data_IF_507724375539
#
_entry.id   IF_507724375539
#
_cell.length_a   1.000
_cell.length_b   1.000
_cell.length_c   1.000
_cell.angle_alpha   90.00
_cell.angle_beta   90.00
_cell.angle_gamma   90.00
#
_symmetry.space_group_name_H-M   'P 1'
#
loop_
_entity.id
_entity.type
_entity.pdbx_description
1 polymer ?
#
# COMPACT_ATOMS: atom_id res chain seq x y z
N UNK A 1 -49.80 17.13 0.95
CA UNK A 1 -49.23 16.63 -0.28
C UNK A 1 -48.66 15.28 0.38
N UNK A 2 -49.25 14.16 -0.63
CA UNK A 2 -48.56 12.76 -0.29
C UNK A 2 -46.82 12.91 -0.74
N UNK A 3 -45.95 13.26 0.36
CA UNK A 3 -44.24 13.32 0.27
C UNK A 3 -43.97 11.93 0.08
N UNK A 4 -43.15 11.42 -0.94
CA UNK A 4 -42.95 10.15 -1.20
C UNK A 4 -41.79 10.22 -0.37
N UNK A 5 -42.31 9.04 0.72
CA UNK A 5 -41.22 8.92 2.05
C UNK A 5 -39.77 8.05 1.15
N UNK A 6 -38.84 8.83 1.91
CA UNK A 6 -37.18 8.04 1.40
C UNK A 6 -37.34 6.46 1.80
N UNK A 7 -37.29 5.68 0.73
CA UNK A 7 -37.10 4.34 1.22
C UNK A 7 -35.56 4.11 1.34
N UNK A 8 -34.53 4.69 1.16
CA UNK A 8 -33.05 4.96 0.95
C UNK A 8 -32.38 4.13 2.20
N UNK A 9 -31.84 3.04 2.39
CA UNK A 9 -30.93 2.71 3.29
C UNK A 9 -30.08 3.25 3.08
N UNK A 10 -29.11 3.58 4.28
CA UNK A 10 -27.85 4.38 4.68
C UNK A 10 -26.92 3.77 5.42
N UNK A 11 -25.52 3.72 4.55
CA UNK A 11 -24.75 2.74 4.98
C UNK A 11 -23.34 4.41 5.00
N UNK A 12 -23.00 4.16 6.57
CA UNK A 12 -21.24 4.82 6.25
C UNK A 12 -20.16 3.90 6.16
N UNK A 13 -19.39 4.49 5.43
CA UNK A 13 -17.70 3.80 5.21
C UNK A 13 -16.83 4.51 4.66
N UNK A 14 -15.97 3.97 5.22
CA UNK A 14 -14.45 5.01 4.93
C UNK A 14 -14.05 4.34 4.12
N UNK A 15 -13.39 5.42 3.14
CA UNK A 15 -12.51 5.53 2.08
C UNK A 15 -11.25 4.77 2.02
N UNK A 16 -10.69 3.86 1.54
CA UNK A 16 -9.46 3.36 1.84
C UNK A 16 -8.13 3.96 0.43
N UNK A 17 -7.31 3.58 0.97
CA UNK A 17 -5.94 4.28 0.22
C UNK A 17 -6.24 3.78 -1.58
N UNK A 18 -6.81 2.74 -1.93
CA UNK A 18 -7.20 2.26 -3.20
C UNK A 18 -8.39 3.24 -3.73
N UNK A 19 -8.85 4.48 -3.23
CA UNK A 19 -10.09 5.16 -3.70
C UNK A 19 -11.15 4.65 -3.98
N UNK A 20 -11.45 3.38 -3.19
CA UNK A 20 -12.83 2.57 -3.24
C UNK A 20 -13.46 2.51 -1.92
N UNK A 21 -14.58 2.05 -2.11
CA UNK A 21 -15.74 1.93 -1.34
C UNK A 21 -16.43 0.36 -1.30
N UNK A 22 -16.00 -0.27 -0.09
CA UNK A 22 -16.95 -1.64 -0.59
C UNK A 22 -18.59 -1.39 -0.06
N UNK A 23 -19.38 -1.96 -1.10
CA UNK A 23 -20.83 -2.00 -0.93
C UNK A 23 -21.24 -3.48 -1.64
N UNK A 24 -21.93 -4.41 -0.61
CA UNK A 24 -22.48 -5.72 -1.15
C UNK A 24 -21.67 -6.67 -2.17
N UNK A 25 -20.25 -6.91 -1.81
CA UNK A 25 -19.13 -7.57 -2.28
C UNK A 25 -18.76 -6.47 -3.57
N UNK A 26 -19.35 -5.69 -3.80
CA UNK A 26 -18.40 -4.90 -5.34
C UNK A 26 -17.64 -3.28 -4.46
N UNK A 27 -16.76 -3.17 -5.61
CA UNK A 27 -16.31 -1.82 -5.34
C UNK A 27 -16.44 -1.18 -6.15
N UNK A 28 -16.21 0.25 -5.40
CA UNK A 28 -17.07 1.94 -6.14
C UNK A 28 -15.79 2.44 -6.21
N UNK A 29 -15.33 3.27 -6.76
CA UNK A 29 -14.01 4.53 -7.32
C UNK A 29 -14.78 5.37 -6.64
N UNK A 30 -14.13 6.04 -5.75
CA UNK A 30 -14.86 7.47 -5.22
C UNK A 30 -13.54 8.86 -5.80
N UNK A 31 -13.32 9.91 -5.63
CA UNK A 31 -12.45 10.94 -5.96
C UNK A 31 -11.12 10.66 -4.66
N UNK A 32 -9.83 10.71 -5.17
CA UNK A 32 -9.00 10.94 -4.51
C UNK A 32 -8.74 11.58 -3.46
N UNK A 33 -9.65 12.99 -3.54
CA UNK A 33 -9.42 13.78 -2.53
C UNK A 33 -10.35 13.38 -0.86
N UNK A 34 -11.43 12.26 -1.49
CA UNK A 34 -12.06 11.46 0.10
C UNK A 34 -11.40 10.59 0.74
N UNK A 35 -10.41 10.10 0.23
CA UNK A 35 -9.42 8.95 0.97
C UNK A 35 -9.06 9.28 2.34
N UNK A 36 -9.52 8.00 3.28
CA UNK A 36 -9.37 8.02 4.73
C UNK A 36 -10.83 8.43 5.50
N UNK A 37 -11.47 9.46 4.26
CA UNK A 37 -12.55 9.94 5.18
C UNK A 37 -13.89 8.80 4.84
N UNK A 38 -14.67 9.32 6.15
CA UNK A 38 -16.02 8.42 6.12
C UNK A 38 -17.05 9.38 5.00
N UNK A 39 -17.57 8.42 4.13
CA UNK A 39 -18.78 8.92 3.55
C UNK A 39 -19.96 8.36 3.87
N UNK A 40 -21.12 8.83 3.21
CA UNK A 40 -22.55 8.03 3.54
C UNK A 40 -23.27 7.79 1.62
N UNK A 41 -23.53 6.52 1.55
CA UNK A 41 -23.98 5.48 0.58
C UNK A 41 -25.37 5.98 1.37
N UNK A 42 -26.20 6.25 0.20
CA UNK A 42 -27.65 6.36 0.03
C UNK A 42 -27.86 5.37 -1.19
N UNK A 43 -28.55 4.12 -1.03
CA UNK A 43 -28.70 3.33 -1.96
C UNK A 43 -30.71 3.17 -1.86
N UNK A 44 -31.02 3.47 -3.39
CA UNK A 44 -32.52 2.92 -3.55
C UNK A 44 -32.98 2.41 -4.52
N UNK A 45 -33.70 1.36 -4.75
CA UNK A 45 -33.79 0.90 -6.53
C UNK A 45 -32.67 0.53 -7.54
N UNK A 46 -32.18 -0.03 -6.98
CA UNK A 46 -30.61 -0.19 -7.60
C UNK A 46 -29.51 0.62 -7.99
N UNK A 47 -29.62 2.02 -7.53
CA UNK A 47 -29.25 3.10 -7.65
C UNK A 47 -28.42 3.35 -6.19
N UNK A 48 -27.44 3.52 -6.24
CA UNK A 48 -26.23 3.90 -5.22
C UNK A 48 -25.78 5.71 -5.61
N UNK A 49 -26.29 6.24 -4.67
CA UNK A 49 -25.81 7.69 -4.20
C UNK A 49 -24.44 8.13 -3.24
N UNK A 50 -23.05 8.21 -3.62
CA UNK A 50 -22.59 8.63 -2.36
C UNK A 50 -22.19 10.22 -2.19
N UNK A 51 -22.18 10.13 -0.82
CA UNK A 51 -22.25 11.69 -0.40
C UNK A 51 -20.50 11.70 0.45
N UNK A 52 -20.53 12.99 0.27
CA UNK A 52 -19.40 13.34 1.41
C UNK A 52 -20.05 14.52 1.91
N UNK A 53 -20.16 14.42 3.24
CA UNK A 53 -21.59 15.32 4.46
C UNK A 53 -22.48 15.65 3.64
N UNK A 54 -22.73 16.18 3.19
CA UNK A 54 -24.20 16.76 2.04
C UNK A 54 -23.94 16.90 0.91
N UNK A 55 -22.65 16.63 0.29
CA UNK A 55 -22.10 17.03 -1.11
C UNK A 55 -22.69 15.86 -1.77
N UNK A 56 -23.57 15.68 -3.02
CA UNK A 56 -23.57 14.82 -3.60
C UNK A 56 -22.19 14.40 -4.58
N UNK A 57 -21.18 13.16 -4.13
CA UNK A 57 -20.11 12.98 -5.27
C UNK A 57 -19.93 12.45 -6.09
N UNK A 58 -20.53 11.15 -6.92
CA UNK A 58 -20.80 9.89 -7.86
C UNK A 58 -21.83 9.17 -7.48
N UNK A 59 -23.14 8.87 -8.46
CA UNK A 59 -24.16 7.93 -8.67
C UNK A 59 -23.52 6.75 -9.08
N UNK A 60 -23.83 5.44 -9.07
CA UNK A 60 -23.78 4.67 -9.52
C UNK A 60 -25.03 3.36 -9.55
N UNK A 61 -24.94 2.74 -10.85
CA UNK A 61 -25.46 1.72 -10.73
C UNK A 61 -24.88 0.51 -10.46
N UNK A 62 -25.96 -0.57 -9.25
CA UNK A 62 -25.43 -1.48 -8.42
C UNK A 62 -25.37 -2.86 -9.73
N UNK A 63 -24.30 -2.96 -10.45
CA UNK A 63 -24.71 -4.19 -10.92
C UNK A 63 -24.92 -5.65 -10.43
N UNK A 64 -25.58 -6.31 -11.23
CA UNK A 64 -26.35 -7.69 -10.68
C UNK A 64 -24.95 -8.72 -10.93
N UNK A 65 -24.59 -9.50 -9.24
CA UNK A 65 -23.75 -9.57 -8.82
C UNK A 65 -22.41 -9.75 -8.25
N UNK A 66 -21.80 -10.23 -7.60
CA UNK A 66 -20.34 -9.78 -6.94
C UNK A 66 -18.90 -9.79 -7.19
N UNK A 67 -18.24 -9.19 -6.51
CA UNK A 67 -16.88 -8.76 -7.04
C UNK A 67 -16.64 -7.89 -8.20
N UNK A 68 -17.53 -6.90 -8.68
CA UNK A 68 -17.69 -5.87 -9.84
C UNK A 68 -16.75 -4.73 -8.63
N UNK A 69 -15.74 -4.03 -9.82
CA UNK A 69 -15.07 -2.94 -10.00
C UNK A 69 -15.59 -2.23 -10.49
N UNK A 70 -16.84 -0.95 -10.17
CA UNK A 70 -17.41 0.33 -10.76
C UNK A 70 -16.52 1.40 -10.73
N UNK A 71 -15.97 1.41 -11.66
CA UNK A 71 -15.63 3.08 -12.02
C UNK A 71 -16.07 3.88 -12.63
N UNK A 72 -15.64 5.31 -12.69
CA UNK A 72 -15.79 6.23 -13.62
C UNK A 72 -14.13 7.06 -13.67
N UNK A 73 -14.02 7.41 -15.20
CA UNK A 73 -12.49 7.25 -15.52
C UNK A 73 -12.66 8.70 -15.17
N UNK A 74 -12.89 9.76 -14.51
CA UNK A 74 -12.59 10.99 -14.56
C UNK A 74 -12.07 10.97 -13.28
N UNK A 75 -12.01 9.96 -12.18
CA UNK A 75 -11.49 9.94 -11.23
C UNK A 75 -9.81 9.62 -11.06
N UNK A 76 -10.45 8.29 -11.87
CA UNK A 76 -8.02 8.06 -12.10
C UNK A 76 -7.87 9.42 -13.06
N UNK A 77 -8.56 10.31 -14.35
CA UNK A 77 -8.16 11.16 -14.57
C UNK A 77 -7.42 12.75 -14.04
N UNK A 78 -8.59 12.39 -12.75
CA UNK A 78 -8.16 14.21 -11.98
C UNK A 78 -7.11 13.29 -11.06
N UNK A 79 -6.83 11.98 -10.68
CA UNK A 79 -5.32 11.66 -9.72
C UNK A 79 -4.27 11.82 -10.32
N UNK A 80 -4.63 11.75 -12.04
CA UNK A 80 -3.36 11.74 -12.89
C UNK A 80 -2.71 13.31 -13.02
N UNK A 81 -4.15 14.14 -12.89
CA UNK A 81 -3.57 15.89 -13.08
C UNK A 81 -3.14 16.20 -11.61
N UNK A 82 -3.76 15.80 -10.79
CA UNK A 82 -3.05 16.25 -9.18
C UNK A 82 -1.29 16.44 -9.16
N UNK A 83 -0.98 17.03 -9.41
CA UNK A 83 0.83 17.29 -9.54
C UNK A 83 0.84 17.38 -7.86
N UNK A 84 0.35 17.67 -7.32
CA UNK A 84 0.83 17.47 -5.59
C UNK A 84 0.77 16.25 -5.44
N UNK A 85 -0.26 15.66 -5.24
CA UNK A 85 0.08 14.03 -4.90
C UNK A 85 0.99 13.05 -5.95
N UNK A 86 1.10 13.52 -7.30
CA UNK A 86 1.91 12.91 -7.84
C UNK A 86 3.62 13.52 -7.30
N UNK A 87 3.92 14.69 -6.91
CA UNK A 87 4.70 14.47 -6.12
C UNK A 87 5.13 14.18 -4.99
N UNK A 88 4.28 13.89 -4.12
CA UNK A 88 4.12 13.23 -3.44
C UNK A 88 4.54 11.63 -2.97
N UNK A 89 4.01 11.38 -4.41
CA UNK A 89 4.64 10.11 -3.96
C UNK A 89 5.73 9.18 -4.92
N UNK A 90 5.85 10.51 -5.97
CA UNK A 90 6.49 9.87 -6.81
C UNK A 90 7.98 10.96 -6.66
N UNK A 91 8.16 12.25 -5.82
CA UNK A 91 9.46 12.97 -5.27
C UNK A 91 10.04 12.12 -4.35
N UNK A 92 10.02 10.79 -4.39
CA UNK A 92 11.45 10.37 -3.92
C UNK A 92 12.43 11.06 -4.69
N UNK A 93 13.17 12.29 -3.84
CA UNK A 93 13.99 12.68 -4.69
C UNK A 93 15.22 11.52 -4.67
N UNK A 94 16.57 11.65 -5.42
CA UNK A 94 16.99 10.60 -6.15
C UNK A 94 17.83 9.98 -4.75
N UNK A 95 17.45 9.17 -4.12
CA UNK A 95 17.96 7.74 -2.75
C UNK A 95 19.36 7.66 -3.70
N UNK A 96 20.38 8.73 -3.02
CA UNK A 96 21.69 8.34 -3.26
C UNK A 96 21.83 7.13 -2.24
N UNK A 97 21.78 6.01 -2.73
CA UNK A 97 22.02 4.51 -2.36
C UNK A 97 23.27 4.86 -1.54
N UNK A 98 23.07 5.12 -0.23
CA UNK A 98 24.56 5.03 0.33
C UNK A 98 25.59 4.63 0.15
N UNK A 99 26.44 5.39 -0.24
CA UNK A 99 27.81 5.73 -0.79
C UNK A 99 28.12 4.28 0.54
N UNK A 100 28.70 3.22 0.15
CA UNK A 100 29.48 1.98 1.16
C UNK A 100 30.40 2.81 1.73
N UNK A 101 30.43 3.69 3.09
CA UNK A 101 31.37 4.10 3.53
C UNK A 101 32.68 2.95 3.57
N UNK A 102 33.32 3.33 3.67
CA UNK A 102 34.84 1.66 3.38
C UNK A 102 34.14 0.60 4.06
N UNK A 103 33.92 -0.36 3.55
CA UNK A 103 33.70 -1.88 4.50
C UNK A 103 35.22 -1.83 5.07
N UNK A 104 35.16 -1.36 6.43
CA UNK A 104 36.29 -1.86 7.34
C UNK A 104 36.18 -3.37 7.32
N UNK A 105 37.35 -3.49 6.51
CA UNK A 105 37.72 -4.93 6.01
C UNK A 105 38.25 -5.59 7.13
N UNK A 106 37.57 -6.84 8.14
CA UNK A 106 37.99 -7.02 9.49
C UNK A 106 39.75 -6.87 8.77
N UNK A 107 40.94 -6.70 9.30
CA UNK A 107 41.94 -6.57 9.31
C UNK A 107 42.48 -7.95 9.70
N UNK A 108 41.78 -8.80 10.34
CA UNK A 108 41.75 -10.21 11.26
C UNK A 108 40.21 -10.78 10.81
N UNK A 109 40.16 -12.20 10.38
CA UNK A 109 38.86 -12.41 10.05
C UNK A 109 38.39 -12.81 11.10
N UNK A 110 37.03 -12.97 11.84
CA UNK A 110 36.48 -13.70 13.14
C UNK A 110 36.60 -14.70 13.45
N UNK A 111 37.63 -15.28 12.81
CA UNK A 111 38.23 -17.02 13.01
C UNK A 111 39.82 -16.82 12.95
N UNK A 112 40.35 -15.75 13.14
CA UNK A 112 41.64 -15.91 13.17
C UNK A 112 41.82 -16.58 14.74
N UNK A 113 42.58 -17.62 14.66
CA UNK A 113 43.13 -18.60 16.03
C UNK A 113 43.83 -18.26 16.03
N UNK A 114 44.52 -17.72 17.46
CA UNK A 114 46.52 -17.95 17.42
C UNK A 114 46.50 -19.24 17.71
N UNK A 115 47.34 -19.50 16.65
CA UNK A 115 47.48 -21.31 16.75
C UNK A 115 48.84 -20.98 16.72
N UNK A 116 49.45 -21.90 17.94
CA UNK A 116 50.85 -22.03 17.88
C UNK A 116 51.58 -23.27 16.60
N UNK A 117 52.38 -22.40 16.27
CA UNK A 117 53.17 -22.91 15.00
C UNK A 117 54.11 -23.81 15.72
N UNK A 118 53.99 -25.26 16.15
CA UNK A 118 55.03 -26.18 16.65
C UNK A 118 56.57 -26.68 15.35
N UNK A 119 57.35 -26.75 15.73
CA UNK A 119 58.58 -27.28 14.72
C UNK A 119 58.37 -28.50 14.39
N UNK A 120 58.05 -29.27 13.08
CA UNK A 120 57.42 -30.63 12.56
C UNK A 120 58.20 -31.47 13.10
N UNK A 121 59.14 -31.88 13.96
CA UNK A 121 59.89 -32.67 14.57
C UNK A 121 59.54 -33.00 15.95
N UNK A 122 58.49 -32.41 15.99
CA UNK A 122 57.65 -32.84 17.50
C UNK A 122 56.56 -33.75 16.80
N UNK A 123 55.72 -33.22 15.81
CA UNK A 123 55.02 -34.65 15.53
C UNK A 123 55.67 -35.69 14.80
N UNK A 124 56.68 -35.61 14.25
CA UNK A 124 57.81 -36.70 13.98
C UNK A 124 57.73 -37.54 15.18
N UNK A 125 58.49 -37.46 16.56
CA UNK A 125 59.04 -38.06 17.73
C UNK A 125 57.19 -38.30 18.33
N UNK A 126 55.90 -38.01 18.18
CA UNK A 126 55.18 -38.26 18.68
C UNK A 126 54.54 -39.59 17.81
N UNK A 127 54.61 -39.31 16.46
CA UNK A 127 54.19 -40.16 15.54
C UNK A 127 55.26 -41.39 15.02
N UNK A 128 56.18 -41.57 16.28
CA UNK A 128 57.09 -42.53 16.15
C UNK A 128 57.98 -42.46 15.16
N UNK A 129 58.53 -42.10 14.14
CA UNK A 129 59.59 -40.99 13.17
C UNK A 129 60.88 -41.33 14.38
N UNK A 130 61.80 -42.22 13.71
CA UNK A 130 63.06 -41.95 14.29
C UNK A 130 64.02 -40.26 14.35
#
# INVERSE_FOLDING_TARGET
>A
PRRAFDTSYRVYRKVHKDCTVRFESNSYVVPHTLVGKKILLRVKDKAMRIFSDDALVVTYEIPEGKGHLVQDKRFYEALKKDHEMNRRKYNFGRRLKGRAKYTISPLKPPYDMDVEVRPIAIYDQAAGGR
#
